data_IF_717959093307
#
_entry.id   IF_717959093307
#
_cell.length_a   1.000
_cell.length_b   1.000
_cell.length_c   1.000
_cell.angle_alpha   90.00
_cell.angle_beta   90.00
_cell.angle_gamma   90.00
#
_symmetry.space_group_name_H-M   'P 1'
#
loop_
_entity.id
_entity.type
_entity.pdbx_description
1 polymer ?
#
# COMPACT_ATOMS: atom_id res chain seq x y z
N UNK A 1 -3.78 6.25 -60.50
CA UNK A 1 -3.49 5.11 -59.46
C UNK A 1 -2.40 6.54 -58.75
N UNK A 2 -2.25 6.30 -57.53
CA UNK A 2 -1.09 6.84 -56.74
C UNK A 2 -2.25 6.20 -55.02
N UNK A 3 -1.35 5.67 -54.67
CA UNK A 3 -1.41 5.04 -52.76
C UNK A 3 -0.16 6.18 -52.12
N UNK A 4 -0.76 7.31 -51.28
CA UNK A 4 0.15 7.97 -49.80
C UNK A 4 -0.11 7.39 -48.83
N UNK A 5 0.89 6.93 -48.03
CA UNK A 5 0.77 6.53 -46.91
C UNK A 5 1.23 7.25 -45.73
N UNK A 6 0.35 7.50 -45.01
CA UNK A 6 0.62 8.71 -43.77
C UNK A 6 0.73 8.06 -42.58
N UNK A 7 2.73 8.09 -42.36
CA UNK A 7 3.03 7.89 -40.95
C UNK A 7 2.43 8.99 -39.63
N UNK A 8 2.10 8.32 -38.82
CA UNK A 8 2.06 9.05 -37.37
C UNK A 8 3.46 9.76 -36.56
N UNK A 9 3.86 10.98 -36.59
CA UNK A 9 4.70 11.20 -35.58
C UNK A 9 4.53 12.20 -34.46
N UNK A 10 4.77 12.52 -33.24
CA UNK A 10 4.73 12.34 -31.77
C UNK A 10 3.71 13.41 -31.51
N UNK A 11 2.86 13.50 -30.53
CA UNK A 11 2.34 14.50 -29.75
C UNK A 11 2.92 15.09 -29.02
N UNK A 12 4.14 15.92 -28.93
CA UNK A 12 4.46 16.84 -27.97
C UNK A 12 3.62 17.71 -27.21
N UNK A 13 4.19 17.58 -25.99
CA UNK A 13 3.47 18.71 -24.53
C UNK A 13 4.25 19.71 -24.59
N UNK A 14 3.17 21.07 -24.64
CA UNK A 14 3.86 22.21 -24.15
C UNK A 14 2.84 22.98 -23.48
N UNK A 15 2.99 23.46 -22.49
CA UNK A 15 1.78 24.40 -21.26
C UNK A 15 1.92 25.47 -21.86
N UNK A 16 0.53 26.21 -21.62
CA UNK A 16 0.31 27.79 -21.17
C UNK A 16 -0.92 28.23 -20.89
N UNK A 17 -1.63 28.91 -19.71
CA UNK A 17 -2.81 29.18 -19.51
C UNK A 17 -3.23 28.99 -18.16
N UNK A 18 -2.60 29.89 -17.47
CA UNK A 18 -3.19 31.14 -16.27
C UNK A 18 -4.19 30.87 -15.42
N UNK A 19 -3.80 30.94 -14.21
CA UNK A 19 -4.17 30.82 -12.51
C UNK A 19 -5.74 31.15 -12.69
N UNK A 20 -6.77 30.91 -12.30
CA UNK A 20 -8.25 31.35 -12.11
C UNK A 20 -8.26 30.37 -10.98
N UNK A 21 -9.03 30.76 -9.53
CA UNK A 21 -9.16 29.75 -8.46
C UNK A 21 -10.20 29.37 -8.61
N UNK A 22 -10.48 28.07 -8.67
CA UNK A 22 -11.65 27.40 -8.55
C UNK A 22 -12.19 27.33 -6.77
N UNK A 23 -12.77 28.51 -6.73
CA UNK A 23 -13.98 28.06 -5.94
C UNK A 23 -15.10 26.92 -5.48
N UNK A 24 -14.75 26.35 -4.69
CA UNK A 24 -15.44 24.78 -4.69
C UNK A 24 -16.98 25.97 -4.47
N UNK A 25 -17.88 25.24 -4.94
CA UNK A 25 -19.19 25.59 -4.97
C UNK A 25 -19.54 25.42 -3.60
N UNK A 26 -20.33 26.58 -2.08
CA UNK A 26 -20.82 26.77 -1.50
C UNK A 26 -21.45 25.52 -1.36
N UNK A 27 -21.34 24.05 -0.56
CA UNK A 27 -21.92 23.39 -0.21
C UNK A 27 -23.71 24.03 -0.04
N UNK A 28 -24.66 23.92 -0.49
CA UNK A 28 -25.94 24.01 -0.21
C UNK A 28 -26.03 23.17 1.26
N UNK A 29 -26.77 24.48 2.41
CA UNK A 29 -26.96 24.01 3.64
C UNK A 29 -27.79 23.11 3.86
N UNK A 30 -26.93 21.72 3.82
CA UNK A 30 -27.67 20.53 4.29
C UNK A 30 -28.65 20.50 5.40
N UNK A 31 -30.24 20.53 5.07
CA UNK A 31 -31.00 20.46 6.11
C UNK A 31 -31.41 19.13 5.42
N UNK A 32 -30.35 18.35 6.57
CA UNK A 32 -30.55 16.90 6.67
C UNK A 32 -31.65 17.09 7.97
N UNK A 33 -32.21 16.45 8.30
CA UNK A 33 -33.98 16.36 9.11
C UNK A 33 -33.16 15.40 9.99
N UNK A 34 -32.12 15.17 10.99
CA UNK A 34 -32.09 14.91 12.32
C UNK A 34 -31.53 15.71 13.26
N UNK A 35 -31.74 16.35 14.13
CA UNK A 35 -31.09 17.40 14.87
C UNK A 35 -30.10 17.01 15.68
N UNK A 36 -29.77 15.70 16.36
CA UNK A 36 -29.07 15.03 17.38
C UNK A 36 -27.84 14.51 17.27
N UNK A 37 -27.05 14.14 15.82
CA UNK A 37 -25.85 13.68 16.03
C UNK A 37 -25.24 13.80 14.47
N UNK A 38 -24.27 14.55 14.45
CA UNK A 38 -23.15 14.25 12.75
C UNK A 38 -22.90 12.78 12.74
N UNK A 39 -23.09 12.40 10.83
CA UNK A 39 -22.87 11.03 10.73
C UNK A 39 -21.80 10.48 10.93
N UNK A 40 -20.91 11.07 11.60
CA UNK A 40 -19.67 10.10 11.80
C UNK A 40 -19.91 9.74 13.36
N UNK A 41 -20.36 10.26 14.07
CA UNK A 41 -21.10 10.11 15.80
C UNK A 41 -22.35 8.83 15.67
N UNK A 42 -22.84 8.32 14.56
CA UNK A 42 -23.67 7.38 14.65
C UNK A 42 -23.14 5.91 14.98
N UNK A 43 -21.46 5.76 14.77
CA UNK A 43 -20.93 4.51 15.10
C UNK A 43 -20.66 4.25 16.24
N UNK A 44 -20.47 5.57 17.54
CA UNK A 44 -20.32 5.99 18.48
C UNK A 44 -22.04 4.68 19.30
N UNK A 45 -23.23 5.53 18.69
CA UNK A 45 -24.34 5.36 19.33
C UNK A 45 -24.38 4.03 19.07
N UNK A 46 -24.50 3.34 17.71
CA UNK A 46 -24.54 2.01 17.72
C UNK A 46 -23.94 1.19 18.82
N UNK A 47 -22.34 1.57 18.39
CA UNK A 47 -21.41 0.85 19.38
C UNK A 47 -21.65 0.96 20.64
N UNK A 48 -22.60 1.69 21.44
CA UNK A 48 -22.55 2.00 22.94
C UNK A 48 -23.66 1.28 23.31
N UNK A 49 -24.54 0.79 21.89
CA UNK A 49 -25.52 -0.23 22.09
C UNK A 49 -27.02 0.38 22.38
N UNK A 50 -26.91 2.05 21.95
CA UNK A 50 -27.94 2.93 22.48
C UNK A 50 -29.63 2.75 20.83
N UNK A 51 -28.90 2.54 20.02
CA UNK A 51 -29.50 2.78 18.93
C UNK A 51 -29.32 1.26 18.40
N UNK A 52 -30.63 0.29 17.19
CA UNK A 52 -30.06 -0.73 16.24
C UNK A 52 -30.50 -0.08 14.96
N UNK A 53 -30.06 -0.74 13.86
CA UNK A 53 -30.91 -0.44 12.52
C UNK A 53 -32.26 -1.49 12.77
N UNK A 54 -32.83 -0.36 12.15
CA UNK A 54 -34.34 -1.45 11.48
C UNK A 54 -34.21 -1.84 10.38
N UNK A 55 -33.78 -1.55 9.10
CA UNK A 55 -33.45 -1.84 7.95
C UNK A 55 -31.90 -1.52 7.70
N UNK A 56 -31.46 -2.07 6.29
CA UNK A 56 -30.34 -1.81 5.76
C UNK A 56 -30.57 -2.18 4.37
N UNK A 57 -30.42 -1.39 3.30
CA UNK A 57 -30.13 -1.24 1.58
C UNK A 57 -28.86 -0.91 0.99
N UNK A 58 -28.95 -1.15 0.28
CA UNK A 58 -27.58 -0.98 -0.88
C UNK A 58 -28.01 0.50 -2.10
N UNK A 59 -27.47 1.47 -1.74
CA UNK A 59 -28.22 2.67 -3.02
C UNK A 59 -26.92 2.96 -3.61
N UNK A 60 -26.71 2.63 -4.68
CA UNK A 60 -25.85 3.73 -5.77
C UNK A 60 -25.73 4.74 -5.48
N UNK A 61 -24.77 5.34 -5.27
CA UNK A 61 -24.10 6.73 -5.69
C UNK A 61 -23.01 7.13 -6.04
N UNK A 62 -23.60 7.66 -7.22
CA UNK A 62 -22.94 8.29 -8.55
C UNK A 62 -22.17 6.89 -9.32
N UNK A 63 -21.23 6.95 -10.10
CA UNK A 63 -20.86 5.49 -11.42
C UNK A 63 -20.41 4.66 -11.02
N UNK A 64 -19.56 4.86 -9.89
CA UNK A 64 -18.43 3.51 -9.25
C UNK A 64 -18.56 3.28 -7.87
N UNK A 65 -19.74 3.78 -7.09
CA UNK A 65 -20.08 3.57 -5.75
C UNK A 65 -21.18 3.20 -5.17
N UNK A 66 -21.23 1.93 -4.70
CA UNK A 66 -22.39 1.43 -3.68
C UNK A 66 -22.08 1.73 -2.37
N UNK A 67 -22.91 2.57 -1.56
CA UNK A 67 -23.06 2.72 -0.30
C UNK A 67 -24.33 1.73 0.31
N UNK A 68 -23.78 1.44 1.54
CA UNK A 68 -25.16 0.75 2.41
C UNK A 68 -25.71 2.16 3.37
N UNK A 69 -27.06 2.06 3.27
CA UNK A 69 -27.89 2.91 3.61
C UNK A 69 -28.30 2.09 5.06
N UNK A 70 -28.24 2.78 6.14
CA UNK A 70 -28.84 2.05 7.27
C UNK A 70 -29.94 2.77 7.89
N UNK A 71 -31.15 2.33 8.29
CA UNK A 71 -32.34 3.32 8.50
C UNK A 71 -32.84 2.92 9.76
N UNK A 72 -33.02 3.48 10.73
CA UNK A 72 -33.78 3.58 11.70
C UNK A 72 -35.19 4.06 12.26
N UNK A 73 -35.52 3.49 13.49
CA UNK A 73 -36.79 3.98 13.74
C UNK A 73 -36.96 5.33 14.14
N UNK A 74 -37.85 5.91 13.83
CA UNK A 74 -38.33 7.41 13.92
C UNK A 74 -38.10 7.70 15.44
N UNK A 75 -38.68 6.75 16.43
CA UNK A 75 -39.60 6.72 17.73
C UNK A 75 -37.67 6.61 18.41
N UNK A 76 -36.86 5.36 18.00
CA UNK A 76 -35.76 5.06 18.90
C UNK A 76 -34.74 6.15 18.87
N UNK A 77 -34.84 7.18 17.29
CA UNK A 77 -34.22 8.28 17.46
C UNK A 77 -34.41 9.49 17.91
N UNK A 78 -35.52 9.66 18.76
CA UNK A 78 -36.32 10.22 19.25
C UNK A 78 -35.81 10.03 20.91
N UNK A 79 -35.74 9.10 21.12
CA UNK A 79 -35.56 8.50 22.42
C UNK A 79 -34.23 8.21 22.92
N UNK A 80 -33.28 8.36 21.73
CA UNK A 80 -31.95 8.70 21.90
C UNK A 80 -31.11 10.47 22.34
N UNK A 81 -32.37 11.16 21.07
CA UNK A 81 -32.17 12.39 21.48
C UNK A 81 -32.36 12.93 22.63
N UNK A 82 -33.34 12.72 23.49
CA UNK A 82 -34.14 12.85 25.03
C UNK A 82 -33.20 11.92 26.38
N UNK A 83 -32.09 11.03 25.82
CA UNK A 83 -31.69 10.31 26.81
C UNK A 83 -30.81 10.76 28.05
N UNK A 84 -30.74 10.63 28.99
CA UNK A 84 -30.33 11.40 30.23
C UNK A 84 -28.75 11.26 30.23
N UNK A 85 -27.73 12.03 30.20
CA UNK A 85 -26.56 12.49 31.19
C UNK A 85 -25.44 11.77 29.68
N UNK A 86 -26.21 12.14 28.85
CA UNK A 86 -25.03 12.54 27.36
C UNK A 86 -25.13 13.71 27.04
N UNK A 87 -24.11 14.31 27.02
CA UNK A 87 -24.21 15.84 26.51
C UNK A 87 -23.94 15.78 24.72
N UNK A 88 -25.08 16.04 24.02
CA UNK A 88 -24.88 16.01 22.70
C UNK A 88 -24.65 17.70 22.10
N UNK A 89 -25.28 19.13 23.10
CA UNK A 89 -24.02 20.15 22.68
C UNK A 89 -22.38 20.14 22.44
N UNK A 90 -21.70 19.38 23.68
CA UNK A 90 -20.18 18.79 22.93
C UNK A 90 -20.17 18.14 22.24
N UNK A 91 -21.01 16.93 21.82
CA UNK A 91 -20.47 16.57 21.14
C UNK A 91 -20.57 17.38 19.79
N UNK A 92 -21.87 18.05 19.26
CA UNK A 92 -21.90 18.75 18.13
C UNK A 92 -20.83 19.89 17.92
N UNK A 93 -20.41 20.32 18.89
CA UNK A 93 -19.70 21.41 18.72
C UNK A 93 -17.86 20.87 18.41
N UNK A 94 -17.43 19.80 18.60
CA UNK A 94 -16.65 19.18 18.10
C UNK A 94 -15.46 19.13 16.82
N UNK A 95 -14.72 20.05 16.95
CA UNK A 95 -14.18 20.47 15.73
C UNK A 95 -13.51 19.31 15.03
N UNK A 96 -13.59 19.55 13.29
CA UNK A 96 -12.88 18.53 12.09
C UNK A 96 -11.49 17.88 13.11
N UNK A 97 -11.98 16.61 12.71
CA UNK A 97 -10.60 15.88 13.03
C UNK A 97 -10.40 15.09 14.26
N UNK A 98 -10.84 15.93 15.45
CA UNK A 98 -11.08 15.68 16.56
C UNK A 98 -11.66 14.46 17.46
N UNK A 99 -11.55 13.82 17.89
CA UNK A 99 -11.80 12.79 18.59
C UNK A 99 -13.40 12.83 18.84
N UNK A 100 -14.36 12.10 18.77
CA UNK A 100 -15.68 12.65 19.46
C UNK A 100 -15.93 12.47 21.35
N UNK A 101 -16.56 13.22 21.89
CA UNK A 101 -16.75 12.71 23.51
C UNK A 101 -17.66 11.46 23.32
N UNK A 102 -18.73 11.26 22.45
CA UNK A 102 -19.08 9.77 22.63
C UNK A 102 -18.39 8.33 22.75
N UNK A 103 -17.08 8.58 22.09
CA UNK A 103 -16.35 7.77 22.10
C UNK A 103 -15.99 6.93 23.63
N UNK A 104 -16.39 7.71 24.52
CA UNK A 104 -16.01 7.02 26.72
C UNK A 104 -17.60 6.62 26.43
N UNK A 105 -18.46 6.25 25.38
CA UNK A 105 -19.48 5.43 25.89
C UNK A 105 -19.63 3.88 24.87
N UNK A 106 -18.32 4.43 23.85
CA UNK A 106 -18.68 3.08 22.90
C UNK A 106 -17.35 2.23 22.82
N UNK A 107 -16.89 1.52 22.69
CA UNK A 107 -15.90 0.21 22.18
C UNK A 107 -16.01 0.57 21.23
N UNK A 108 -15.73 0.67 20.03
CA UNK A 108 -15.55 1.14 18.65
C UNK A 108 -14.71 -0.63 18.13
N UNK A 109 -15.77 -1.27 17.48
CA UNK A 109 -15.30 -3.01 16.78
C UNK A 109 -13.88 -2.34 16.00
N UNK A 110 -12.89 -2.57 15.83
CA UNK A 110 -11.45 -2.61 15.40
C UNK A 110 -12.01 -2.41 14.02
N UNK A 111 -11.68 -1.72 13.25
CA UNK A 111 -11.73 -0.81 11.98
C UNK A 111 -10.91 -2.30 10.90
N UNK A 112 -11.52 -2.45 9.82
CA UNK A 112 -11.40 -3.78 9.09
C UNK A 112 -9.80 -3.98 8.86
N UNK A 113 -8.65 -2.87 9.14
CA UNK A 113 -7.30 -2.53 8.46
C UNK A 113 -7.12 -3.13 10.20
N UNK A 114 -7.34 -2.40 11.44
CA UNK A 114 -7.13 -3.04 12.49
C UNK A 114 -7.14 -4.79 12.66
N UNK A 115 -8.30 -5.42 12.33
CA UNK A 115 -8.64 -6.60 12.20
C UNK A 115 -7.70 -7.33 11.76
N UNK A 116 -7.45 -6.78 10.60
CA UNK A 116 -6.82 -7.66 9.52
C UNK A 116 -4.81 -8.17 10.27
N UNK A 117 -4.41 -6.65 10.74
CA UNK A 117 -3.52 -6.31 11.13
C UNK A 117 -3.52 -7.22 12.76
N UNK A 118 -3.94 -7.03 13.06
CA UNK A 118 -4.28 -8.40 14.65
C UNK A 118 -4.45 -9.67 14.38
N UNK A 119 -5.42 -10.11 13.39
CA UNK A 119 -5.14 -11.45 13.00
C UNK A 119 -3.93 -11.88 12.10
N UNK A 120 -2.99 -10.90 11.86
CA UNK A 120 -1.72 -11.50 11.27
C UNK A 120 -0.49 -11.34 12.00
N UNK A 121 -1.29 -10.67 12.94
CA UNK A 121 0.13 -10.81 14.35
C UNK A 121 -0.32 -11.68 15.33
N UNK A 122 -1.32 -12.26 15.64
CA UNK A 122 -2.09 -13.58 16.10
C UNK A 122 -1.39 -14.94 15.47
N UNK A 123 -1.61 -15.05 14.05
CA UNK A 123 -1.24 -15.91 13.10
C UNK A 123 0.42 -15.89 13.26
N UNK A 124 1.23 -14.88 13.35
CA UNK A 124 2.87 -14.70 13.52
C UNK A 124 3.12 -15.17 14.56
N UNK A 125 2.08 -14.96 15.93
CA UNK A 125 2.59 -15.35 17.21
C UNK A 125 2.26 -16.83 17.42
N UNK A 126 1.66 -17.51 16.91
CA UNK A 126 0.59 -19.02 16.93
C UNK A 126 1.46 -19.82 16.20
N UNK A 127 1.98 -19.59 15.36
CA UNK A 127 2.62 -20.32 14.45
C UNK A 127 4.31 -19.87 14.67
N UNK A 128 4.83 -18.96 14.93
CA UNK A 128 6.08 -19.08 15.42
C UNK A 128 6.89 -17.89 13.57
N UNK A 129 6.38 -17.88 12.68
CA UNK A 129 6.37 -17.28 11.47
C UNK A 129 5.94 -15.87 10.85
N UNK A 130 6.91 -15.59 10.52
CA UNK A 130 6.71 -13.68 9.88
C UNK A 130 5.06 -13.65 8.92
N UNK A 131 4.06 -13.04 8.75
CA UNK A 131 3.22 -12.95 8.20
C UNK A 131 3.27 -11.23 7.79
N UNK A 132 2.75 -11.53 6.18
CA UNK A 132 2.93 -10.01 5.21
C UNK A 132 1.83 -9.75 4.88
N UNK A 133 0.84 -9.08 4.79
CA UNK A 133 -0.29 -8.10 4.42
C UNK A 133 -0.27 -6.66 4.39
N UNK A 134 -1.20 -6.80 2.78
CA UNK A 134 -1.14 -5.06 2.66
C UNK A 134 -2.79 -5.28 1.88
N UNK A 135 -3.33 -3.99 1.95
CA UNK A 135 -4.20 -3.64 0.88
C UNK A 135 -3.79 -3.37 -0.44
N UNK A 136 -4.12 -3.77 -1.17
CA UNK A 136 -3.49 -3.77 -2.10
C UNK A 136 -4.43 -3.14 -3.57
N UNK A 137 -4.20 -2.16 -4.44
CA UNK A 137 -4.87 -1.40 -5.03
C UNK A 137 -5.00 -1.83 -6.40
N UNK A 138 -4.22 -3.19 -6.54
CA UNK A 138 -5.21 -3.94 -8.06
C UNK A 138 -5.98 -4.75 -8.20
N UNK A 139 -5.99 -5.83 -6.75
CA UNK A 139 -6.72 -6.34 -6.26
C UNK A 139 -8.56 -6.02 -5.94
N UNK A 140 -8.19 -4.57 -5.20
CA UNK A 140 -9.21 -3.96 -4.03
C UNK A 140 -9.44 -4.23 -3.24
N UNK A 141 -8.72 -5.47 -2.29
CA UNK A 141 -8.82 -6.18 -1.06
C UNK A 141 -7.38 -6.54 -0.53
N UNK A 142 -7.52 -7.12 0.77
CA UNK A 142 -6.56 -7.35 1.27
C UNK A 142 -6.03 -8.67 0.69
N UNK A 143 -4.40 -8.59 0.86
CA UNK A 143 -3.72 -9.79 0.43
C UNK A 143 -2.30 -10.40 1.36
N UNK A 144 -2.41 -11.14 2.00
CA UNK A 144 -1.24 -11.68 2.84
C UNK A 144 -0.73 -13.10 2.37
N UNK A 145 0.16 -13.09 2.82
CA UNK A 145 0.90 -14.49 2.45
C UNK A 145 2.42 -14.37 4.40
N UNK A 146 2.50 -15.16 4.39
CA UNK A 146 3.63 -15.69 5.35
C UNK A 146 5.35 -16.49 5.22
N UNK A 147 6.23 -16.42 6.08
CA UNK A 147 7.22 -17.23 5.81
C UNK A 147 6.94 -18.80 5.89
N UNK A 148 7.44 -19.69 5.22
CA UNK A 148 7.60 -20.96 4.77
C UNK A 148 8.44 -21.74 6.27
N UNK A 149 7.54 -22.61 7.22
CA UNK A 149 8.61 -22.75 7.88
C UNK A 149 8.74 -24.89 7.98
N UNK A 150 9.25 -25.66 8.45
CA UNK A 150 9.42 -26.85 8.85
C UNK A 150 7.74 -27.19 9.56
N UNK A 151 7.39 -26.77 10.46
CA UNK A 151 6.21 -26.48 11.30
C UNK A 151 4.96 -25.32 10.92
N UNK A 152 5.47 -24.54 9.85
CA UNK A 152 4.46 -23.40 9.71
C UNK A 152 3.30 -23.79 9.08
N UNK A 153 1.97 -22.84 9.46
CA UNK A 153 0.83 -22.95 8.61
C UNK A 153 0.56 -23.33 7.20
N UNK A 154 0.06 -24.15 6.94
CA UNK A 154 -0.52 -24.42 5.13
C UNK A 154 -1.89 -23.34 4.41
N UNK A 155 -1.58 -23.32 3.58
CA UNK A 155 -2.71 -22.57 3.07
C UNK A 155 -4.25 -22.70 3.62
N UNK A 156 -4.26 -23.68 3.77
CA UNK A 156 -5.75 -24.60 4.56
C UNK A 156 -5.91 -24.38 6.06
N UNK A 157 -4.89 -24.31 6.93
CA UNK A 157 -4.95 -23.79 7.76
C UNK A 157 -5.10 -22.59 8.21
N UNK A 158 -4.36 -21.68 7.30
CA UNK A 158 -4.81 -20.08 7.71
C UNK A 158 -5.76 -19.76 7.23
N UNK A 159 -6.79 -20.67 6.12
CA UNK A 159 -7.84 -20.12 5.66
C UNK A 159 -8.81 -20.86 6.90
N UNK A 160 -8.71 -21.71 7.17
CA UNK A 160 -9.74 -22.21 8.27
C UNK A 160 -9.11 -21.12 9.85
N UNK A 161 -8.52 -20.72 10.24
CA UNK A 161 -8.06 -20.09 10.93
C UNK A 161 -8.88 -18.86 11.01
N UNK A 162 -8.59 -18.35 9.90
CA UNK A 162 -9.38 -17.17 9.26
C UNK A 162 -10.80 -16.75 9.28
N UNK A 163 -11.25 -18.10 8.75
CA UNK A 163 -12.92 -18.30 8.97
C UNK A 163 -13.51 -18.63 10.28
N UNK A 164 -12.79 -18.97 11.15
CA UNK A 164 -13.01 -19.24 12.49
C UNK A 164 -12.69 -17.80 13.17
N UNK A 165 -11.99 -17.07 12.73
CA UNK A 165 -12.09 -15.98 13.71
C UNK A 165 -13.06 -14.82 13.85
N UNK A 166 -13.68 -14.81 14.86
CA UNK A 166 -15.03 -13.99 14.91
C UNK A 166 -15.44 -12.34 14.92
N UNK A 167 -14.05 -12.01 14.05
CA UNK A 167 -14.05 -10.93 13.69
C UNK A 167 -13.48 -10.30 12.58
N UNK A 168 -12.71 -11.40 11.94
CA UNK A 168 -11.69 -11.22 10.62
C UNK A 168 -12.65 -12.55 9.49
N UNK A 169 -13.53 -13.02 10.23
CA UNK A 169 -14.14 -14.25 9.44
C UNK A 169 -15.25 -14.04 8.43
N UNK A 170 -15.73 -12.50 9.00
CA UNK A 170 -16.72 -11.83 7.78
C UNK A 170 -16.13 -11.36 6.71
N UNK A 171 -15.07 -11.18 6.62
CA UNK A 171 -14.26 -10.53 5.52
C UNK A 171 -13.26 -11.57 4.85
N UNK A 172 -13.25 -13.03 4.95
CA UNK A 172 -12.57 -14.00 4.70
C UNK A 172 -12.63 -14.01 3.10
N UNK A 173 -13.37 -13.80 2.46
CA UNK A 173 -14.13 -13.91 1.13
C UNK A 173 -13.16 -12.53 0.43
N UNK A 174 -13.02 -11.80 1.06
CA UNK A 174 -11.93 -10.10 0.38
C UNK A 174 -10.73 -10.62 0.85
N UNK A 175 -10.03 -11.36 1.25
CA UNK A 175 -8.60 -11.84 1.66
C UNK A 175 -7.80 -12.36 0.65
N UNK A 176 -7.37 -12.28 -0.21
CA UNK A 176 -6.32 -13.42 -0.69
C UNK A 176 -5.02 -14.01 -0.29
N UNK A 177 -5.02 -15.54 0.11
CA UNK A 177 -3.84 -15.82 1.07
C UNK A 177 -3.22 -16.58 -0.59
N UNK A 178 -2.10 -16.05 -0.25
CA UNK A 178 -0.61 -16.73 -0.76
C UNK A 178 -0.64 -15.94 -2.45
N UNK A 179 -0.35 -14.66 -2.60
CA UNK A 179 -0.86 -13.76 -4.04
C UNK A 179 0.82 -14.14 -4.45
N UNK A 180 0.58 -13.65 -5.86
CA UNK A 180 2.08 -13.81 -6.28
C UNK A 180 3.39 -13.18 -6.01
N UNK A 181 3.05 -11.86 -5.41
CA UNK A 181 3.99 -11.03 -4.77
C UNK A 181 4.42 -11.86 -3.45
N UNK A 182 3.91 -12.93 -2.88
CA UNK A 182 4.00 -13.20 -1.16
C UNK A 182 5.17 -14.49 -2.36
N UNK A 183 4.88 -15.04 -3.49
CA UNK A 183 6.14 -15.78 -3.69
C UNK A 183 7.53 -15.51 -4.12
N UNK A 184 7.31 -13.88 -4.54
CA UNK A 184 8.45 -13.22 -5.34
C UNK A 184 8.79 -12.98 -3.47
N UNK A 185 8.14 -12.15 -2.36
CA UNK A 185 8.82 -11.91 -1.24
C UNK A 185 9.52 -12.80 -0.60
N UNK A 186 9.14 -14.38 -0.57
CA UNK A 186 9.72 -15.68 -0.01
C UNK A 186 11.10 -16.23 -0.47
N UNK A 187 10.81 -15.68 -2.25
CA UNK A 187 12.24 -16.05 -2.29
C UNK A 187 13.17 -14.37 -2.59
N UNK A 188 12.65 -13.81 -2.74
CA UNK A 188 13.62 -12.36 -2.40
C UNK A 188 14.46 -12.65 -0.85
N UNK A 189 13.71 -13.27 0.23
CA UNK A 189 14.65 -13.47 1.26
C UNK A 189 15.28 -14.20 1.54
N UNK A 190 15.31 -15.56 0.35
CA UNK A 190 15.73 -16.41 0.86
C UNK A 190 17.32 -16.36 -0.21
N UNK A 191 17.04 -14.90 -0.88
CA UNK A 191 18.49 -14.75 -1.84
C UNK A 191 19.26 -13.58 -0.99
N UNK A 192 18.52 -13.32 0.54
CA UNK A 192 19.51 -12.79 1.24
C UNK A 192 19.91 -13.57 2.50
N UNK A 193 20.15 -14.64 2.60
CA UNK A 193 20.57 -15.73 3.34
C UNK A 193 21.54 -16.07 2.93
N UNK A 194 22.79 -15.74 3.77
CA UNK A 194 24.18 -15.87 3.92
C UNK A 194 24.48 -16.95 2.63
N UNK A 195 25.81 -16.39 1.65
CA UNK A 195 26.34 -17.09 0.62
C UNK A 195 25.38 -18.16 -0.61
N UNK A 196 23.80 -17.16 -0.05
CA UNK A 196 23.07 -17.61 -1.12
C UNK A 196 22.54 -16.69 -2.65
N UNK A 197 23.24 -15.48 -2.37
CA UNK A 197 23.30 -14.52 -3.67
C UNK A 197 24.71 -13.46 -3.38
N UNK A 198 24.54 -12.91 -4.16
CA UNK A 198 25.23 -11.59 -4.82
C UNK A 198 24.71 -10.65 -5.68
N UNK A 199 24.75 -9.37 -5.49
CA UNK A 199 24.42 -8.37 -6.56
C UNK A 199 25.20 -8.33 -7.35
N UNK A 200 25.32 -8.14 -8.10
CA UNK A 200 26.01 -7.72 -9.53
C UNK A 200 25.50 -6.81 -10.38
N UNK A 201 26.35 -5.63 -10.32
CA UNK A 201 26.12 -4.46 -11.56
C UNK A 201 27.59 -4.04 -12.42
N UNK A 202 27.32 -3.50 -13.48
CA UNK A 202 28.28 -2.82 -14.76
C UNK A 202 28.24 -1.96 -15.15
N UNK A 203 29.18 -1.56 -14.87
CA UNK A 203 29.12 -0.09 -15.93
C UNK A 203 29.64 -0.53 -17.78
N UNK A 204 29.36 -0.08 -18.57
CA UNK A 204 29.86 -0.11 -20.08
C UNK A 204 30.10 0.76 -20.67
N UNK A 205 31.02 0.74 -22.19
CA UNK A 205 31.34 1.98 -23.21
C UNK A 205 30.00 2.39 -23.75
N UNK A 206 28.88 1.88 -23.42
CA UNK A 206 27.69 2.18 -24.50
C UNK A 206 26.64 1.50 -24.00
N UNK A 207 25.47 1.27 -24.04
CA UNK A 207 24.33 0.34 -23.80
C UNK A 207 24.33 -0.76 -24.44
N UNK A 208 24.70 -1.26 -25.38
CA UNK A 208 25.54 -2.84 -25.63
C UNK A 208 26.95 -3.16 -25.62
N UNK A 209 27.92 -2.28 -24.93
CA UNK A 209 29.22 -2.20 -25.58
C UNK A 209 30.14 -2.89 -23.98
N UNK A 210 31.15 -2.55 -24.26
CA UNK A 210 32.14 -3.84 -23.79
C UNK A 210 31.74 -2.89 -21.86
N UNK A 211 31.75 -4.38 -21.09
CA UNK A 211 31.97 -3.77 -19.53
C UNK A 211 32.83 -3.01 -19.07
N UNK A 212 33.26 -2.01 -18.54
CA UNK A 212 34.36 -1.53 -18.02
C UNK A 212 34.15 -1.37 -15.99
N UNK A 213 33.20 -1.64 -15.52
CA UNK A 213 33.36 -1.81 -14.04
C UNK A 213 32.75 -2.79 -13.72
N UNK A 214 33.25 -3.59 -12.64
CA UNK A 214 32.37 -5.10 -12.33
C UNK A 214 32.19 -4.26 -10.91
N UNK A 215 31.26 -4.08 -10.15
CA UNK A 215 30.36 -4.12 -8.77
C UNK A 215 30.11 -5.49 -8.75
N UNK A 216 30.51 -6.38 -7.44
CA UNK A 216 29.81 -7.11 -6.56
C UNK A 216 29.46 -6.95 -5.23
N UNK A 217 28.59 -7.32 -4.66
CA UNK A 217 27.88 -7.22 -3.64
C UNK A 217 27.57 -8.32 -2.77
N UNK A 218 27.92 -8.66 -1.58
CA UNK A 218 27.07 -10.03 -0.64
C UNK A 218 25.88 -9.22 -0.50
N UNK A 219 24.96 -10.33 -0.84
CA UNK A 219 23.16 -9.86 -0.71
C UNK A 219 22.68 -9.72 0.75
N UNK A 220 23.19 -10.12 1.34
CA UNK A 220 22.96 -10.74 2.86
C UNK A 220 23.46 -9.68 3.48
N UNK A 221 24.46 -9.62 3.39
CA UNK A 221 25.58 -8.39 4.44
C UNK A 221 26.02 -6.87 4.11
N UNK A 222 25.93 -6.66 2.63
CA UNK A 222 26.07 -5.42 1.75
C UNK A 222 27.47 -5.43 1.82
N UNK A 223 28.35 -6.33 1.97
CA UNK A 223 29.66 -6.42 1.71
C UNK A 223 30.35 -6.19 0.63
N UNK A 224 30.96 -5.14 0.04
CA UNK A 224 31.43 -5.06 -0.92
C UNK A 224 32.70 -6.12 -1.37
N UNK A 225 32.43 -7.44 -2.21
CA UNK A 225 33.33 -8.16 -2.57
C UNK A 225 34.80 -8.38 -3.63
N UNK A 226 33.98 -7.49 -4.60
CA UNK A 226 34.38 -6.81 -5.59
C UNK A 226 33.98 -5.48 -6.35
N UNK A 227 34.98 -4.66 -6.42
CA UNK A 227 35.19 -3.00 -7.34
C UNK A 227 35.93 -2.84 -8.16
N UNK A 228 36.30 -3.25 -9.07
CA UNK A 228 37.51 -2.98 -10.25
C UNK A 228 36.80 -2.58 -11.48
N UNK A 229 37.75 -1.52 -12.51
CA UNK A 229 37.45 -1.42 -13.11
C UNK A 229 38.46 -1.95 -14.25
N UNK A 230 37.47 -2.27 -15.41
CA UNK A 230 37.98 -3.16 -16.61
C UNK A 230 38.88 -2.42 -17.64
N UNK A 231 39.42 -2.64 -18.28
CA UNK A 231 40.26 -1.88 -19.52
C UNK A 231 39.62 -2.40 -20.81
N UNK A 232 38.30 -1.17 -21.42
CA UNK A 232 37.67 -1.63 -22.50
C UNK A 232 38.87 -1.49 -23.86
N UNK A 233 38.67 -2.22 -25.24
CA UNK A 233 39.29 -2.17 -26.35
C UNK A 233 38.46 -1.12 -27.51
N UNK A 234 37.84 -0.41 -26.50
CA UNK A 234 37.32 0.80 -27.62
C UNK A 234 36.76 1.73 -26.60
N UNK A 235 36.56 3.24 -27.30
CA UNK A 235 36.39 4.52 -26.53
C UNK A 235 34.51 4.27 -25.58
N UNK A 236 34.74 4.86 -24.37
CA UNK A 236 33.51 5.16 -23.37
C UNK A 236 32.83 5.94 -24.50
N UNK A 237 31.60 6.44 -24.64
CA UNK A 237 30.83 7.23 -24.95
C UNK A 237 30.23 8.50 -24.40
N UNK A 238 30.09 9.07 -25.15
CA UNK A 238 29.59 10.57 -23.96
C UNK A 238 28.42 10.28 -23.22
N UNK A 239 27.35 9.34 -23.85
CA UNK A 239 25.72 9.21 -23.16
C UNK A 239 26.24 7.96 -22.31
N UNK A 240 27.04 6.92 -22.09
CA UNK A 240 27.35 6.03 -20.96
C UNK A 240 28.14 7.05 -20.11
N UNK A 241 29.14 8.07 -20.51
CA UNK A 241 30.17 8.73 -19.40
C UNK A 241 29.20 9.53 -18.31
N UNK A 242 27.80 10.00 -19.18
CA UNK A 242 26.70 11.13 -18.31
C UNK A 242 26.44 9.94 -17.70
N UNK A 243 25.94 8.56 -17.62
CA UNK A 243 25.17 7.57 -16.72
C UNK A 243 26.00 7.52 -15.53
N UNK A 244 27.37 7.09 -15.63
CA UNK A 244 28.17 6.22 -14.57
C UNK A 244 29.31 7.49 -14.02
N UNK A 245 29.42 8.02 -14.76
CA UNK A 245 31.17 9.03 -14.98
C UNK A 245 32.45 8.86 -15.14
N UNK A 246 32.20 7.54 -15.01
CA UNK A 246 34.03 6.92 -15.87
C UNK A 246 34.12 7.59 -16.78
N UNK A 247 35.63 7.70 -17.05
CA UNK A 247 35.58 8.15 -18.68
C UNK A 247 37.54 7.41 -18.91
N UNK A 248 37.58 7.69 -20.13
CA UNK A 248 38.46 6.80 -20.82
C UNK A 248 39.78 6.57 -19.98
N UNK A 249 40.25 7.78 -19.78
CA UNK A 249 41.36 8.19 -18.65
C UNK A 249 41.65 7.27 -17.13
N UNK A 250 40.58 7.05 -17.16
CA UNK A 250 40.13 6.09 -15.81
C UNK A 250 40.53 5.17 -15.56
N UNK A 251 40.61 4.18 -17.09
CA UNK A 251 40.55 3.10 -17.11
C UNK A 251 41.90 2.45 -17.98
N UNK A 252 42.79 3.94 -18.60
CA UNK A 252 43.70 3.88 -19.75
C UNK A 252 45.09 3.27 -18.76
N UNK A 253 45.25 3.05 -17.70
CA UNK A 253 46.55 2.93 -16.95
C UNK A 253 46.37 1.36 -16.80
N UNK A 254 45.35 0.81 -16.91
CA UNK A 254 44.90 -0.57 -15.86
C UNK A 254 46.03 -1.37 -17.21
N UNK A 255 46.89 -2.15 -16.33
CA UNK A 255 48.08 -2.94 -16.69
C UNK A 255 47.37 -4.61 -16.78
N UNK A 256 46.14 -4.97 -15.42
CA UNK A 256 44.87 -6.13 -15.43
C UNK A 256 43.56 -5.46 -14.91
N UNK A 257 42.60 -6.43 -14.46
CA UNK A 257 41.51 -5.34 -13.83
C UNK A 257 42.13 -5.24 -12.34
N UNK A 258 42.10 -3.96 -11.88
CA UNK A 258 42.64 -3.70 -11.09
C UNK A 258 41.34 -2.94 -9.82
N UNK A 259 41.78 -2.68 -8.59
CA UNK A 259 41.13 -2.79 -7.55
C UNK A 259 40.92 -0.89 -7.17
N UNK A 260 39.38 -0.39 -7.62
CA UNK A 260 39.51 0.68 -7.01
C UNK A 260 40.08 0.85 -5.53
N UNK A 261 40.69 2.21 -5.72
CA UNK A 261 41.45 2.79 -4.58
C UNK A 261 39.68 3.28 -3.73
N UNK A 262 39.51 3.10 -2.24
CA UNK A 262 38.73 3.21 -1.66
C UNK A 262 38.64 4.89 -1.62
N UNK A 263 37.37 5.69 -1.87
CA UNK A 263 36.84 6.74 -1.78
C UNK A 263 37.62 7.90 -0.39
#
# INVERSE_FOLDING_TARGET
MARTSVTPQPIGYSASGRHVPLRFPAIPPRESANPSAWPADWKYVEAAGWIAPAETYEREVGRYRTVTVVLYRLGDVRALRDMPGVDWEAARGVAKGKPSPLREYARLAPTRAAAVKGFCQELADRHGTTVWAWHSPYSGGWELDWARTEDGPTKETVRAELAADPVIGSYADEITLCPTWGRITRRARQLLEPGAAVVLDTETTDLYGQTIELAVVDAATGKVLQDTLVKPTEPITSGARHVHGISDEDVANLSEPGVRPPA
#
